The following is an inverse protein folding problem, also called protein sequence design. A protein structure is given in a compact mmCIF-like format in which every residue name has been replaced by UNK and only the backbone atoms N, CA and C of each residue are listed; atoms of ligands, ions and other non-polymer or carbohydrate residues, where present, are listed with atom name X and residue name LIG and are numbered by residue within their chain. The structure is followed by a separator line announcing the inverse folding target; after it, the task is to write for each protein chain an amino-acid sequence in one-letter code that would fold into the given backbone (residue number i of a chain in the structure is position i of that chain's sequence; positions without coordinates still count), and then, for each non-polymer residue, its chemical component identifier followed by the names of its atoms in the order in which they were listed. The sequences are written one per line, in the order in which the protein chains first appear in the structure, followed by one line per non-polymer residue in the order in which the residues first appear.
data_IF_449810392577
#
_entry.id   IF_449810392577
#
_cell.length_a   1.000
_cell.length_b   1.000
_cell.length_c   1.000
_cell.angle_alpha   90.00
_cell.angle_beta   90.00
_cell.angle_gamma   90.00
#
_symmetry.space_group_name_H-M   'P 1'
#
loop_
_entity.id
_entity.type
_entity.pdbx_description
1 polymer ?
#
# COMPACT_ATOMS: atom_id res chain seq x y z
N UNK A 1 -17.95 -19.61 51.75
CA UNK A 1 -18.15 -17.88 51.18
C UNK A 1 -16.95 -17.57 50.49
N UNK A 2 -16.30 -17.26 51.57
CA UNK A 2 -15.15 -16.28 51.19
C UNK A 2 -14.12 -16.68 49.94
N UNK A 3 -13.91 -18.33 49.69
CA UNK A 3 -13.20 -18.28 48.46
C UNK A 3 -13.69 -18.34 47.60
N UNK A 4 -15.21 -18.27 47.20
CA UNK A 4 -16.01 -18.05 46.08
C UNK A 4 -15.88 -16.43 45.59
N UNK A 5 -15.89 -16.07 46.36
CA UNK A 5 -15.51 -14.23 46.53
C UNK A 5 -14.62 -13.89 45.52
N UNK A 6 -13.54 -14.96 46.69
CA UNK A 6 -12.04 -14.80 45.70
C UNK A 6 -11.63 -15.23 44.60
N UNK A 7 -12.54 -16.15 43.98
CA UNK A 7 -12.28 -17.06 42.96
C UNK A 7 -13.04 -16.04 41.67
N UNK A 8 -13.91 -15.79 42.20
CA UNK A 8 -14.56 -14.57 41.08
C UNK A 8 -13.76 -13.13 40.64
N UNK A 9 -12.88 -12.91 42.10
CA UNK A 9 -12.83 -11.66 42.04
C UNK A 9 -11.51 -11.58 41.12
N UNK A 10 -10.76 -12.68 41.14
CA UNK A 10 -9.99 -13.51 40.49
C UNK A 10 -9.91 -13.79 38.96
N UNK A 11 -10.90 -14.19 38.84
CA UNK A 11 -11.31 -14.67 37.70
C UNK A 11 -12.15 -13.26 36.58
N UNK A 12 -12.42 -12.22 37.60
CA UNK A 12 -12.99 -10.81 36.49
C UNK A 12 -11.91 -10.11 36.69
N UNK A 13 -10.80 -10.26 37.12
CA UNK A 13 -9.48 -9.24 37.36
C UNK A 13 -8.81 -9.73 36.13
N UNK A 14 -9.09 -11.30 35.90
CA UNK A 14 -8.19 -12.00 34.64
C UNK A 14 -9.05 -11.60 33.69
N UNK A 15 -9.97 -11.48 33.36
CA UNK A 15 -11.32 -11.37 32.05
C UNK A 15 -10.80 -9.50 31.88
N UNK A 16 -10.66 -8.92 32.95
CA UNK A 16 -10.54 -7.10 32.95
C UNK A 16 -9.12 -7.23 32.37
N UNK A 17 -7.88 -7.92 32.08
CA UNK A 17 -6.63 -8.14 32.09
C UNK A 17 -6.20 -8.61 30.88
N UNK A 18 -7.17 -9.84 30.65
CA UNK A 18 -7.05 -10.11 29.04
C UNK A 18 -7.98 -8.81 28.20
N UNK A 19 -8.91 -8.24 28.54
CA UNK A 19 -9.41 -7.60 27.37
C UNK A 19 -8.79 -6.52 27.83
N UNK A 20 -8.03 -5.85 28.79
CA UNK A 20 -7.47 -4.79 28.61
C UNK A 20 -5.92 -5.14 27.99
N UNK A 21 -5.45 -6.26 28.00
CA UNK A 21 -4.55 -6.74 26.96
C UNK A 21 -5.39 -6.88 25.37
N UNK A 22 -6.45 -7.44 25.02
CA UNK A 22 -7.17 -7.61 24.04
C UNK A 22 -7.29 -6.06 23.22
N UNK A 23 -7.45 -5.38 24.18
CA UNK A 23 -7.95 -4.08 23.87
C UNK A 23 -6.73 -2.99 23.08
N UNK A 24 -5.14 -3.42 23.86
CA UNK A 24 -4.03 -3.07 23.53
C UNK A 24 -3.39 -4.01 22.66
N UNK A 25 -3.79 -5.13 22.48
CA UNK A 25 -3.70 -6.03 21.15
C UNK A 25 -4.93 -5.65 20.19
N UNK A 26 -6.01 -4.99 20.55
CA UNK A 26 -6.05 -4.16 19.49
C UNK A 26 -5.27 -2.84 18.63
N UNK A 27 -4.09 -3.29 17.98
CA UNK A 27 -3.47 -2.52 17.47
C UNK A 27 -3.98 -1.66 16.54
N UNK A 28 -4.08 -0.22 16.87
CA UNK A 28 -4.11 0.79 16.24
C UNK A 28 -2.02 1.20 16.01
N UNK A 29 -2.09 0.29 14.83
CA UNK A 29 -0.75 0.42 14.40
C UNK A 29 -0.70 1.31 13.40
N UNK A 30 -0.20 2.80 14.31
CA UNK A 30 0.12 3.83 13.49
C UNK A 30 1.39 3.83 12.41
N UNK A 31 1.18 4.07 10.71
CA UNK A 31 1.94 4.14 10.24
C UNK A 31 3.01 5.29 10.55
N UNK A 32 4.26 5.11 9.93
CA UNK A 32 5.23 6.49 9.93
C UNK A 32 4.60 7.10 9.21
N UNK A 33 4.29 9.01 9.78
CA UNK A 33 4.00 9.79 8.66
C UNK A 33 4.58 10.39 7.79
N UNK A 34 6.11 10.15 7.37
CA UNK A 34 6.72 10.55 6.38
C UNK A 34 7.59 9.43 6.22
N UNK A 35 7.95 8.59 5.21
CA UNK A 35 8.94 7.51 5.36
C UNK A 35 9.45 6.56 4.13
N UNK A 36 10.47 6.50 3.56
CA UNK A 36 10.90 5.59 2.32
C UNK A 36 11.51 4.87 2.80
N UNK A 37 11.30 3.64 1.20
CA UNK A 37 11.99 2.14 1.38
C UNK A 37 12.72 1.66 -0.07
N UNK A 38 13.07 1.06 0.10
CA UNK A 38 13.30 0.12 -1.17
C UNK A 38 12.14 -0.69 -1.25
N UNK A 39 11.89 -0.93 -2.54
CA UNK A 39 10.45 -1.75 -2.91
C UNK A 39 11.09 -2.55 -4.44
N UNK A 40 10.63 -3.86 -3.88
CA UNK A 40 10.31 -4.93 -4.83
C UNK A 40 8.77 -4.91 -5.15
N UNK A 41 8.57 -4.56 -6.38
CA UNK A 41 6.93 -4.43 -6.94
C UNK A 41 6.71 -5.41 -8.07
N UNK A 42 5.77 -5.95 -7.87
CA UNK A 42 5.41 -7.35 -9.02
C UNK A 42 3.78 -6.67 -9.37
N UNK A 43 3.25 -6.71 -10.42
CA UNK A 43 2.18 -6.50 -11.27
C UNK A 43 1.88 -7.61 -11.90
N UNK A 44 0.65 -8.30 -12.15
CA UNK A 44 -0.11 -9.22 -12.71
C UNK A 44 -1.35 -8.80 -13.15
N UNK A 45 -1.74 -8.48 -14.27
CA UNK A 45 -3.04 -8.54 -15.09
C UNK A 45 -3.05 -9.97 -15.96
N UNK A 46 -4.57 -10.41 -15.92
CA UNK A 46 -4.58 -11.35 -16.72
C UNK A 46 -5.56 -10.85 -17.41
N UNK A 47 -5.26 -9.87 -19.05
CA UNK A 47 -6.60 -9.62 -19.97
C UNK A 47 -6.45 -10.68 -21.27
N UNK A 48 -8.03 -11.24 -20.98
CA UNK A 48 -8.34 -12.22 -22.60
C UNK A 48 -7.32 -13.04 -22.70
N UNK A 49 -6.82 -13.96 -21.16
CA UNK A 49 -5.42 -14.90 -21.49
C UNK A 49 -4.61 -14.90 -21.29
N UNK A 50 -3.62 -13.56 -21.83
CA UNK A 50 -2.42 -13.07 -21.53
C UNK A 50 -2.01 -12.70 -20.94
N UNK A 51 -0.81 -13.09 -20.09
CA UNK A 51 -0.46 -12.76 -18.43
C UNK A 51 -0.01 -11.07 -19.39
N UNK A 52 0.05 -10.19 -18.78
CA UNK A 52 1.18 -9.04 -18.55
C UNK A 52 1.70 -8.97 -17.23
N UNK A 53 2.93 -9.19 -16.73
CA UNK A 53 3.61 -9.42 -16.07
C UNK A 53 4.48 -7.96 -15.55
N UNK A 54 4.78 -7.49 -14.20
CA UNK A 54 5.66 -6.42 -14.54
C UNK A 54 6.71 -6.86 -12.79
N UNK A 55 8.18 -7.21 -13.41
CA UNK A 55 8.70 -7.34 -12.02
C UNK A 55 9.53 -5.66 -12.03
N UNK A 56 9.59 -4.91 -11.13
CA UNK A 56 10.17 -3.95 -10.88
C UNK A 56 11.04 -3.96 -9.37
N UNK A 57 12.33 -3.09 -9.49
CA UNK A 57 12.94 -2.87 -8.10
C UNK A 57 12.71 -1.01 -8.40
N UNK A 58 12.86 -0.10 -7.03
CA UNK A 58 13.58 1.08 -7.00
C UNK A 58 13.15 1.52 -5.37
N UNK A 59 12.44 2.51 -5.02
CA UNK A 59 11.84 3.18 -4.07
C UNK A 59 10.73 3.79 -4.33
N UNK A 60 10.21 3.73 -3.16
CA UNK A 60 8.79 3.74 -2.71
C UNK A 60 9.34 5.51 -1.49
N UNK A 61 8.13 6.32 -1.28
CA UNK A 61 8.19 7.79 -0.58
C UNK A 61 7.22 7.81 -0.62
N UNK A 62 6.67 8.02 0.64
CA UNK A 62 5.37 8.56 1.35
C UNK A 62 5.82 9.74 2.16
N UNK A 63 4.66 10.34 2.48
CA UNK A 63 4.94 11.78 3.20
C UNK A 63 2.68 12.09 3.22
N UNK A 64 2.74 11.38 4.60
CA UNK A 64 0.89 11.66 4.68
C UNK A 64 1.04 12.53 5.01
N UNK A 65 1.21 13.32 5.82
CA UNK A 65 1.04 15.05 6.17
C UNK A 65 1.06 15.98 4.91
N UNK A 66 1.58 15.76 3.94
CA UNK A 66 1.63 16.58 2.88
C UNK A 66 0.52 15.86 1.69
N UNK A 67 -0.06 15.22 1.70
CA UNK A 67 -0.41 13.75 1.26
C UNK A 67 -0.28 13.50 -0.05
N UNK A 68 0.83 13.07 -0.07
CA UNK A 68 1.71 13.04 -1.66
C UNK A 68 2.92 11.54 -1.16
N UNK A 69 2.71 11.19 -2.40
CA UNK A 69 4.21 9.61 -2.44
C UNK A 69 4.48 9.82 -3.87
N UNK A 70 5.32 9.31 -3.79
CA UNK A 70 6.29 8.97 -4.84
C UNK A 70 6.52 7.64 -5.14
N UNK A 71 7.23 6.68 -6.63
CA UNK A 71 7.00 5.63 -6.64
C UNK A 71 8.52 5.71 -7.53
N UNK A 72 9.43 5.57 -7.76
CA UNK A 72 10.72 5.45 -8.57
C UNK A 72 11.03 4.09 -8.79
N UNK A 73 10.49 3.69 -10.51
CA UNK A 73 10.75 2.06 -10.52
C UNK A 73 11.52 1.82 -11.55
N UNK A 74 12.69 0.56 -11.97
CA UNK A 74 13.23 0.33 -12.54
C UNK A 74 13.22 -1.35 -12.97
N UNK A 75 12.74 -1.99 -13.96
CA UNK A 75 12.14 -3.27 -13.89
C UNK A 75 11.50 -3.62 -15.93
N UNK A 76 11.17 -4.38 -16.26
CA UNK A 76 10.86 -4.84 -17.04
C UNK A 76 9.17 -5.78 -17.00
N UNK A 77 8.51 -4.89 -17.73
CA UNK A 77 7.17 -5.02 -18.55
C UNK A 77 7.08 -6.87 -19.18
N UNK A 78 5.83 -7.38 -19.45
CA UNK A 78 5.08 -8.00 -19.93
C UNK A 78 6.16 -9.63 -21.05
N UNK A 79 5.76 -10.60 -21.25
CA UNK A 79 6.61 -11.76 -21.44
C UNK A 79 7.52 -11.32 -22.83
N UNK A 80 7.97 -9.99 -22.79
CA UNK A 80 8.87 -9.24 -23.72
C UNK A 80 10.11 -8.81 -23.38
N UNK A 81 10.67 -9.12 -22.07
CA UNK A 81 11.95 -7.92 -21.77
C UNK A 81 11.83 -6.42 -21.63
N UNK A 82 10.17 -5.79 -21.92
CA UNK A 82 10.21 -4.43 -22.10
C UNK A 82 11.30 -3.64 -20.89
N UNK A 83 12.16 -2.92 -21.06
CA UNK A 83 12.55 -2.08 -20.10
C UNK A 83 11.83 -1.02 -19.85
N UNK A 84 11.65 -1.01 -18.19
CA UNK A 84 10.44 -0.40 -17.51
C UNK A 84 11.59 0.93 -16.68
N UNK A 85 11.59 1.91 -16.69
CA UNK A 85 12.08 3.64 -16.47
C UNK A 85 11.41 4.53 -16.23
N UNK A 86 10.37 4.07 -15.30
CA UNK A 86 9.07 5.32 -14.56
C UNK A 86 9.30 6.05 -13.09
N UNK A 87 9.09 7.37 -13.02
CA UNK A 87 8.88 7.96 -11.95
C UNK A 87 7.29 8.04 -11.74
N UNK A 88 6.75 8.06 -10.77
CA UNK A 88 4.96 8.18 -10.57
C UNK A 88 5.24 9.23 -8.95
N UNK A 89 4.76 10.24 -9.17
CA UNK A 89 4.51 11.62 -8.34
C UNK A 89 2.98 11.49 -8.07
N UNK A 90 2.22 10.86 -6.95
CA UNK A 90 0.83 12.21 -6.38
C UNK A 90 0.88 12.81 -5.69
N UNK A 91 0.03 14.01 -6.27
CA UNK A 91 -0.31 14.79 -5.11
C UNK A 91 -1.71 14.86 -4.94
N UNK A 92 -2.10 14.17 -3.81
CA UNK A 92 -3.62 14.04 -3.37
C UNK A 92 -4.51 15.25 -3.44
N UNK A 93 -3.85 16.23 -3.31
CA UNK A 93 -4.53 17.42 -2.68
C UNK A 93 -4.80 17.91 -3.80
N UNK A 94 -4.24 17.90 -5.12
CA UNK A 94 -4.40 18.26 -6.99
C UNK A 94 -5.41 17.05 -7.32
N UNK A 95 -5.54 16.01 -6.76
CA UNK A 95 -6.08 14.77 -7.14
C UNK A 95 -5.39 14.15 -8.79
N UNK A 96 -4.08 14.35 -8.73
CA UNK A 96 -2.92 14.25 -9.62
C UNK A 96 -2.09 13.16 -9.51
N UNK A 97 -1.79 11.99 -10.81
CA UNK A 97 -1.02 11.75 -10.79
C UNK A 97 0.11 12.08 -12.33
N UNK A 98 1.43 12.25 -11.78
CA UNK A 98 2.50 12.71 -12.84
C UNK A 98 3.24 11.36 -13.04
N UNK A 99 3.01 10.73 -14.30
CA UNK A 99 3.82 9.67 -14.90
C UNK A 99 4.96 10.40 -15.42
N UNK A 100 6.33 9.96 -15.37
CA UNK A 100 7.54 10.74 -15.84
C UNK A 100 8.15 9.33 -16.23
N UNK A 101 8.53 9.39 -17.92
CA UNK A 101 9.25 8.40 -18.47
C UNK A 101 10.93 8.90 -18.37
N UNK A 102 11.59 8.27 -17.21
CA UNK A 102 13.02 8.91 -16.81
C UNK A 102 14.03 8.63 -18.18
N UNK A 103 13.91 7.84 -19.34
CA UNK A 103 14.50 7.68 -20.66
C UNK A 103 14.68 8.39 -21.59
N UNK A 104 13.00 8.52 -21.72
CA UNK A 104 12.00 9.38 -23.11
C UNK A 104 12.17 11.02 -22.25
N UNK A 105 12.53 11.32 -21.34
CA UNK A 105 12.03 12.77 -20.45
C UNK A 105 10.91 13.20 -20.38
N UNK A 106 9.76 12.61 -20.73
CA UNK A 106 8.18 12.50 -20.94
C UNK A 106 8.29 12.65 -19.65
N UNK A 107 6.80 14.11 -19.78
CA UNK A 107 5.89 14.07 -18.42
C UNK A 107 4.73 13.81 -18.94
N UNK A 108 3.60 12.99 -18.26
CA UNK A 108 2.07 12.94 -18.61
C UNK A 108 1.36 13.08 -16.93
N UNK A 109 0.38 13.82 -17.27
CA UNK A 109 -0.47 13.77 -16.12
C UNK A 109 -1.88 13.23 -15.99
N UNK A 110 -2.50 12.30 -15.09
CA UNK A 110 -3.39 11.79 -14.92
C UNK A 110 -4.82 12.42 -13.97
N UNK A 111 -5.25 12.77 -14.14
CA UNK A 111 -6.44 12.94 -13.30
C UNK A 111 -7.34 12.02 -12.78
N UNK A 112 -6.88 11.81 -10.94
CA UNK A 112 -7.70 10.47 -10.65
C UNK A 112 -8.35 11.42 -9.98
N UNK A 113 -9.66 11.88 -10.57
CA UNK A 113 -10.58 12.94 -10.01
C UNK A 113 -11.88 12.35 -8.94
N UNK A 114 -11.55 11.06 -9.24
CA UNK A 114 -13.16 10.42 -8.89
C UNK A 114 -13.03 9.93 -7.28
N UNK A 115 -12.09 10.19 -6.80
CA UNK A 115 -11.40 9.11 -5.18
C UNK A 115 -10.50 10.58 -4.31
N UNK A 116 -11.22 10.14 -3.02
CA UNK A 116 -10.50 10.34 -1.88
C UNK A 116 -9.60 9.86 -1.39
N UNK A 117 -8.63 10.68 -1.22
CA UNK A 117 -7.51 10.45 -0.42
C UNK A 117 -7.79 9.86 1.16
N UNK A 118 -7.67 8.68 1.75
CA UNK A 118 -8.46 8.60 2.74
C UNK A 118 -7.60 8.19 4.00
N UNK A 119 -7.37 9.16 5.07
CA UNK A 119 -5.70 9.56 4.99
C UNK A 119 -6.39 8.22 6.44
N UNK A 120 -5.82 7.04 6.42
CA UNK A 120 -5.39 5.68 6.97
C UNK A 120 -3.70 6.08 7.99
N UNK A 121 -4.42 6.86 9.26
CA UNK A 121 -2.77 7.11 9.96
C UNK A 121 -2.30 5.53 9.90
N UNK A 122 -2.79 4.58 9.85
CA UNK A 122 -2.43 3.31 10.82
C UNK A 122 -3.54 2.50 9.80
N UNK A 123 -3.38 1.13 10.33
CA UNK A 123 -4.28 -0.44 9.64
C UNK A 123 -5.70 0.27 9.83
N UNK A 124 -6.71 0.16 8.79
CA UNK A 124 -7.68 0.31 8.74
C UNK A 124 -8.56 -0.03 10.24
N UNK A 125 -10.09 0.24 10.77
CA UNK A 125 -10.58 -0.43 12.13
C UNK A 125 -11.25 -1.80 12.04
N UNK A 126 -11.53 -1.67 10.23
CA UNK A 126 -12.12 -2.66 9.97
C UNK A 126 -11.96 -3.63 9.29
N UNK A 127 -10.40 -3.67 9.19
CA UNK A 127 -9.47 -4.53 8.74
C UNK A 127 -9.61 -5.85 9.30
N UNK A 128 -9.23 -6.86 8.92
CA UNK A 128 -9.58 -7.96 9.77
C UNK A 128 -8.00 -8.44 10.02
N UNK A 129 -7.11 -8.89 11.18
CA UNK A 129 -6.59 -9.45 11.25
C UNK A 129 -6.00 -10.76 11.46
N UNK A 130 -5.87 -11.54 10.50
CA UNK A 130 -5.58 -12.88 9.89
C UNK A 130 -4.62 -13.63 10.19
N UNK A 131 -3.56 -13.17 10.97
CA UNK A 131 -2.45 -14.05 11.37
C UNK A 131 -1.26 -13.23 12.00
N UNK A 132 -0.72 -13.84 13.16
CA UNK A 132 0.54 -13.08 13.43
C UNK A 132 1.45 -14.21 13.42
N UNK A 133 2.93 -13.14 12.90
CA UNK A 133 3.92 -13.97 12.99
C UNK A 133 5.47 -13.49 13.56
N UNK A 134 6.47 -13.96 13.24
CA UNK A 134 7.77 -13.48 13.24
C UNK A 134 9.02 -13.51 12.16
N UNK A 135 9.41 -13.18 11.94
CA UNK A 135 10.62 -13.27 11.22
C UNK A 135 12.29 -12.90 11.70
N UNK A 136 12.74 -13.93 11.19
CA UNK A 136 14.24 -14.09 11.75
C UNK A 136 14.06 -14.71 13.28
N UNK A 137 13.12 -15.85 13.14
CA UNK A 137 13.26 -16.31 14.96
C UNK A 137 12.85 -15.32 15.63
N UNK A 138 11.38 -14.93 15.71
CA UNK A 138 10.76 -13.66 16.23
C UNK A 138 11.59 -12.71 16.48
N UNK A 139 12.63 -12.75 15.94
CA UNK A 139 13.41 -11.34 16.17
C UNK A 139 12.41 -10.17 16.20
N UNK A 140 11.42 -10.38 14.77
CA UNK A 140 10.36 -9.17 14.63
C UNK A 140 9.32 -9.82 14.76
N UNK A 141 8.23 -9.35 15.23
CA UNK A 141 6.77 -9.70 15.25
C UNK A 141 5.92 -8.87 14.33
N UNK A 142 5.45 -9.63 13.35
CA UNK A 142 4.92 -9.36 12.22
C UNK A 142 3.00 -9.37 12.41
N UNK A 143 2.53 -8.57 12.00
CA UNK A 143 1.00 -8.59 11.99
C UNK A 143 0.52 -8.78 10.20
N UNK A 144 -0.44 -9.99 9.97
CA UNK A 144 -1.51 -9.69 8.73
C UNK A 144 -2.72 -9.11 8.49
N UNK A 145 -3.10 -8.58 7.45
CA UNK A 145 -4.27 -7.92 8.12
C UNK A 145 -5.11 -7.90 6.62
N UNK A 146 -6.49 -8.39 6.48
CA UNK A 146 -6.65 -8.17 5.01
C UNK A 146 -8.04 -7.56 5.51
N UNK A 147 -8.42 -6.62 4.14
CA UNK A 147 -9.41 -5.43 4.00
C UNK A 147 -10.10 -5.99 3.00
N UNK A 148 -11.42 -6.28 2.65
CA UNK A 148 -12.24 -6.04 1.10
C UNK A 148 -13.16 -4.71 1.55
N UNK A 149 -13.33 -4.19 0.02
CA UNK A 149 -13.95 -3.05 -0.18
C UNK A 149 -14.56 -3.84 -1.14
N UNK A 150 -15.91 -2.85 -1.21
CA UNK A 150 -16.78 -2.99 -2.45
C UNK A 150 -16.41 -1.53 -3.24
N UNK A 151 -15.86 -1.74 -4.70
CA UNK A 151 -16.04 -0.36 -5.31
C UNK A 151 -17.18 -0.77 -6.33
N UNK A 152 -16.82 0.25 -7.25
CA UNK A 152 -17.65 0.27 -8.46
C UNK A 152 -18.38 -0.91 -9.52
N UNK A 153 -17.22 -1.19 -9.12
CA UNK A 153 -16.49 -2.54 -10.57
C UNK A 153 -16.32 -4.03 -10.15
N UNK A 154 -15.78 -3.69 -8.96
CA UNK A 154 -15.33 -5.23 -8.30
C UNK A 154 -15.05 -4.98 -6.65
N UNK A 155 -14.96 -6.29 -6.31
CA UNK A 155 -14.83 -6.37 -4.86
C UNK A 155 -12.95 -6.10 -5.09
N UNK A 156 -12.81 -5.36 -4.16
CA UNK A 156 -11.39 -5.29 -3.88
C UNK A 156 -10.63 -5.93 -2.57
N UNK A 157 -9.69 -6.90 -2.83
CA UNK A 157 -9.47 -7.99 -1.73
C UNK A 157 -7.51 -7.12 -1.61
N UNK A 158 -7.32 -6.39 -0.20
CA UNK A 158 -6.08 -5.79 0.20
C UNK A 158 -5.72 -6.76 1.37
N UNK A 159 -4.60 -6.61 1.08
CA UNK A 159 -3.75 -7.43 2.37
C UNK A 159 -2.49 -6.87 2.72
N UNK A 160 -2.53 -6.60 4.06
CA UNK A 160 -1.04 -6.03 4.50
C UNK A 160 -0.29 -6.63 5.19
N UNK A 161 1.09 -6.81 5.46
CA UNK A 161 2.23 -6.97 6.35
C UNK A 161 2.32 -5.59 7.30
N UNK A 162 2.26 -5.95 8.50
CA UNK A 162 3.05 -4.96 9.19
C UNK A 162 4.08 -5.37 10.11
N UNK A 163 5.15 -4.37 10.62
CA UNK A 163 5.98 -4.37 11.43
C UNK A 163 4.88 -4.14 13.13
N UNK A 164 4.95 -4.86 13.56
CA UNK A 164 4.00 -4.77 14.96
C UNK A 164 5.19 -3.92 16.38
N UNK A 165 4.88 -3.17 16.70
CA UNK A 165 5.27 -1.94 17.56
C UNK A 165 4.13 -0.93 17.47
N UNK A 166 5.01 0.38 18.43
CA UNK A 166 4.25 1.82 18.22
C UNK A 166 4.28 2.19 16.92
N UNK A 167 4.86 1.97 16.13
CA UNK A 167 4.14 2.44 15.31
C UNK A 167 4.79 1.31 14.25
N UNK A 168 4.02 0.71 13.12
CA UNK A 168 4.09 0.02 12.25
C UNK A 168 4.69 0.08 10.95
N UNK A 169 5.52 0.39 10.30
CA UNK A 169 6.23 0.07 9.12
C UNK A 169 5.79 -0.93 8.40
N UNK A 170 4.86 -0.67 7.30
CA UNK A 170 4.70 -1.60 6.37
C UNK A 170 5.48 -2.48 5.54
N UNK A 171 5.13 -3.98 5.23
CA UNK A 171 6.37 -5.12 5.17
C UNK A 171 5.79 -5.16 3.55
N UNK A 172 5.00 -5.63 3.53
CA UNK A 172 4.27 -5.81 2.32
C UNK A 172 2.68 -5.57 1.96
N UNK A 173 2.82 -4.74 0.83
CA UNK A 173 0.93 -3.98 0.62
C UNK A 173 0.76 -5.65 -0.66
N UNK A 174 -0.10 -5.81 -0.97
CA UNK A 174 -1.00 -6.30 -1.56
C UNK A 174 -1.95 -6.16 -1.89
N UNK A 175 -3.18 -6.02 -3.34
CA UNK A 175 -4.13 -5.75 -3.58
C UNK A 175 -4.52 -6.46 -4.92
N UNK A 176 -5.71 -6.81 -5.32
CA UNK A 176 -5.91 -8.04 -6.13
C UNK A 176 -7.42 -7.47 -5.91
N UNK A 177 -7.71 -7.44 -7.35
CA UNK A 177 -9.53 -7.33 -7.97
C UNK A 177 -9.91 -8.60 -7.74
N UNK A 178 -11.29 -8.62 -7.53
CA UNK A 178 -11.80 -9.92 -7.55
C UNK A 178 -13.11 -9.53 -8.75
N UNK A 179 -12.44 -9.45 -9.79
CA UNK A 179 -13.69 -9.13 -10.62
C UNK A 179 -14.64 -10.43 -11.23
N UNK A 180 -15.87 -10.31 -11.36
CA UNK A 180 -16.68 -11.38 -11.68
C UNK A 180 -16.44 -12.74 -12.51
N UNK A 181 -15.16 -12.01 -13.48
CA UNK A 181 -14.92 -13.00 -14.31
C UNK A 181 -13.44 -13.48 -13.66
N UNK A 182 -13.75 -14.97 -13.45
CA UNK A 182 -12.54 -15.71 -12.70
C UNK A 182 -11.04 -15.55 -14.15
N UNK A 183 -11.49 -15.06 -15.10
CA UNK A 183 -9.95 -14.91 -15.96
C UNK A 183 -9.63 -13.74 -16.26
N UNK A 184 -10.55 -12.20 -15.48
CA UNK A 184 -9.70 -11.10 -15.53
C UNK A 184 -9.41 -11.01 -13.84
N UNK A 185 -8.02 -10.22 -13.52
CA UNK A 185 -7.98 -9.50 -12.57
C UNK A 185 -6.34 -9.13 -12.48
N UNK A 186 -6.41 -7.86 -11.73
CA UNK A 186 -5.75 -6.93 -11.31
C UNK A 186 -5.47 -7.50 -10.16
N UNK A 187 -3.57 -7.72 -10.24
CA UNK A 187 -2.87 -8.28 -8.36
C UNK A 187 -1.68 -7.00 -8.50
N UNK A 188 -1.82 -6.15 -7.71
CA UNK A 188 -0.31 -5.53 -7.43
C UNK A 188 0.36 -5.80 -6.30
N UNK A 189 1.95 -6.06 -6.19
CA UNK A 189 2.72 -6.50 -4.63
C UNK A 189 3.56 -5.53 -4.31
N UNK A 190 3.86 -5.38 -3.66
CA UNK A 190 4.89 -3.95 -3.01
C UNK A 190 5.36 -4.98 -1.99
N UNK A 191 6.45 -5.04 -2.01
CA UNK A 191 7.19 -5.52 -0.42
C UNK A 191 8.45 -4.46 -0.16
N UNK A 192 8.02 -3.60 0.79
CA UNK A 192 8.79 -3.10 1.47
C UNK A 192 10.51 -3.34 2.04
N UNK A 193 11.72 -2.83 1.69
CA UNK A 193 12.72 -3.30 2.40
C UNK A 193 13.52 -2.36 3.09
N UNK A 194 13.75 -2.22 4.25
CA UNK A 194 14.54 -1.41 5.05
C UNK A 194 13.81 -0.07 5.38
N UNK A 195 12.57 -0.15 5.40
CA UNK A 195 11.69 1.28 5.96
C UNK A 195 12.18 2.17 6.58
N UNK A 196 12.68 3.55 6.38
CA UNK A 196 13.49 4.26 7.14
C UNK A 196 11.99 5.55 6.93
N UNK A 197 12.92 6.53 8.14
CA UNK A 197 12.75 7.90 7.56
C UNK A 197 12.87 8.91 6.36
N UNK A 198 11.77 9.43 5.96
CA UNK A 198 11.86 10.25 4.91
C UNK A 198 13.20 11.50 4.94
N UNK A 199 13.97 11.33 4.39
CA UNK A 199 15.42 12.14 4.32
C UNK A 199 15.27 13.23 3.88
N UNK A 200 14.56 13.45 2.65
CA UNK A 200 14.39 14.85 1.36
C UNK A 200 13.18 15.04 1.06
N UNK A 201 12.76 15.80 1.35
CA UNK A 201 11.29 16.28 1.09
C UNK A 201 10.77 16.93 -0.33
N UNK A 202 12.19 16.79 -0.89
CA UNK A 202 12.26 17.72 -2.03
C UNK A 202 12.13 16.59 -3.47
N UNK A 203 11.94 15.23 -3.04
CA UNK A 203 11.86 14.27 -4.00
C UNK A 203 10.40 14.32 -4.85
N UNK A 204 9.31 15.02 -4.07
CA UNK A 204 8.30 15.42 -4.38
C UNK A 204 8.33 16.19 -5.54
N UNK A 205 8.87 17.14 -5.85
CA UNK A 205 9.27 18.12 -6.54
C UNK A 205 8.94 17.51 -7.97
N UNK A 206 8.39 18.25 -8.79
CA UNK A 206 8.06 17.79 -10.28
C UNK A 206 9.21 18.65 -11.41
N UNK A 207 10.14 17.87 -11.87
CA UNK A 207 10.81 18.30 -13.13
C UNK A 207 9.74 19.37 -13.61
N UNK A 208 11.49 20.21 -13.47
CA UNK A 208 10.86 21.23 -14.82
C UNK A 208 10.15 21.35 -16.49
N UNK A 209 10.51 20.05 -17.19
CA UNK A 209 9.61 19.46 -18.61
C UNK A 209 8.48 19.02 -17.73
N UNK A 210 7.56 18.97 -16.28
CA UNK A 210 6.45 18.37 -16.01
C UNK A 210 5.67 19.58 -16.22
N UNK A 211 6.24 20.55 -16.33
CA UNK A 211 5.31 22.11 -16.48
C UNK A 211 4.23 22.17 -17.33
N UNK A 212 4.67 21.53 -18.22
CA UNK A 212 3.50 21.37 -19.71
C UNK A 212 2.80 19.90 -20.09
N UNK A 213 2.98 19.34 -18.61
CA UNK A 213 2.94 17.96 -19.17
C UNK A 213 1.04 17.45 -19.36
N UNK A 214 1.32 16.79 -20.49
CA UNK A 214 0.05 16.54 -21.17
C UNK A 214 -1.04 15.58 -20.38
N UNK A 215 -2.28 15.67 -20.75
CA UNK A 215 -3.05 14.80 -19.96
C UNK A 215 -2.66 13.71 -20.95
N UNK A 216 -2.63 12.35 -20.38
CA UNK A 216 -2.62 10.96 -20.69
C UNK A 216 -3.30 10.71 -21.32
N UNK A 217 -3.33 10.96 -23.32
CA UNK A 217 -4.85 10.37 -24.15
C UNK A 217 -4.62 8.68 -23.77
N UNK A 218 -4.91 8.22 -23.34
CA UNK A 218 -4.59 6.72 -22.89
C UNK A 218 -3.62 5.60 -23.31
N UNK A 219 -2.80 5.92 -22.43
CA UNK A 219 -1.56 4.94 -22.22
C UNK A 219 -1.99 3.94 -21.62
N UNK A 220 -2.51 2.98 -22.46
CA UNK A 220 -3.36 2.06 -22.30
C UNK A 220 -2.35 0.75 -21.37
N UNK A 221 -0.74 0.82 -21.26
CA UNK A 221 -0.12 0.24 -20.28
C UNK A 221 -0.68 0.71 -19.08
N UNK A 222 0.05 2.35 -19.32
CA UNK A 222 0.03 3.25 -17.89
C UNK A 222 -0.68 3.40 -16.25
N UNK A 223 -2.41 2.63 -16.97
CA UNK A 223 -3.83 2.97 -16.29
C UNK A 223 -3.77 1.40 -16.12
N UNK A 224 -3.39 0.48 -16.30
CA UNK A 224 -3.16 -0.75 -16.15
C UNK A 224 -2.49 -1.47 -15.34
N UNK A 225 -0.91 -1.34 -15.53
CA UNK A 225 -0.51 -1.86 -14.45
C UNK A 225 0.00 -1.38 -13.05
N UNK A 226 -0.73 0.10 -13.20
CA UNK A 226 -0.18 0.52 -11.75
C UNK A 226 -1.97 1.22 -11.41
N UNK A 227 -2.70 0.48 -10.43
CA UNK A 227 -4.09 1.32 -10.09
C UNK A 227 -4.03 1.99 -9.37
N UNK A 228 -3.37 3.51 -9.30
CA UNK A 228 -3.40 3.99 -7.50
C UNK A 228 -4.75 4.15 -6.78
N UNK A 229 -6.17 3.46 -7.63
CA UNK A 229 -6.93 3.26 -7.23
C UNK A 229 -7.05 2.89 -5.45
N UNK A 230 -5.89 1.53 -5.40
CA UNK A 230 -7.05 0.84 -4.64
C UNK A 230 -5.02 1.13 -3.40
N UNK A 231 -4.20 1.40 -4.11
CA UNK A 231 -3.00 2.18 -3.28
C UNK A 231 -3.21 2.97 -1.86
N UNK A 232 -4.28 3.91 -2.02
CA UNK A 232 -4.72 4.51 -1.34
C UNK A 232 -5.66 4.02 -0.07
N UNK A 233 -6.37 3.01 -0.44
CA UNK A 233 -7.13 2.30 0.80
C UNK A 233 -6.70 2.16 1.79
N UNK A 234 -5.20 1.33 1.76
CA UNK A 234 -4.37 1.27 3.43
C UNK A 234 -2.94 2.47 3.27
N UNK A 235 -2.66 2.75 2.35
CA UNK A 235 -1.42 3.79 2.61
C UNK A 235 -2.05 4.91 2.01
N UNK A 236 -3.32 5.24 2.61
CA UNK A 236 -3.79 7.03 1.65
C UNK A 236 -4.58 7.36 2.63
#
# INVERSE_FOLDING_TARGET
MDAFIKCLLFLSILSITAAILQNEIGVHCTFPPSWQSKVFFESGELIMSIPELMNATGTYYYDYPSQQMRLDLKGLASLGNVPLSNTYIWHFNESTVYIIDNDNHTCTKDKDSDYIWNPWNGVPLDAHSDWHGGVGDFQQITEHFTLIRKELYADVILTLDVKVGKVCPPIRYNNQDKDYDPASGAIVNYEFVDPQDLSDHSVFTLPSFCASAKSSQHSLMGRRSFSPRFHRLFMG
#
